data_IF_083549399896
#
_entry.id   IF_083549399896
#
_cell.length_a   1.000
_cell.length_b   1.000
_cell.length_c   1.000
_cell.angle_alpha   90.00
_cell.angle_beta   90.00
_cell.angle_gamma   90.00
#
_symmetry.space_group_name_H-M   'P 1'
#
loop_
_entity.id
_entity.type
_entity.pdbx_description
1 polymer ?
#
# COMPACT_ATOMS: atom_id res chain seq x y z
N UNK A 1 -10.31 -2.72 -21.07
CA UNK A 1 -8.75 -1.93 -21.85
C UNK A 1 -7.90 -2.62 -20.81
N UNK A 2 -7.10 -3.36 -21.64
CA UNK A 2 -5.50 -4.01 -21.04
C UNK A 2 -4.85 -2.85 -21.35
N UNK A 3 -3.92 -1.87 -20.27
CA UNK A 3 -2.63 -1.56 -20.28
C UNK A 3 -1.75 -2.05 -19.37
N UNK A 4 -1.40 -3.35 -20.17
CA UNK A 4 -0.58 -4.15 -19.08
C UNK A 4 0.73 -3.40 -18.06
N UNK A 5 1.43 -2.62 -19.56
CA UNK A 5 2.80 -1.74 -19.18
C UNK A 5 2.50 -0.78 -18.46
N UNK A 6 1.70 -0.08 -18.64
CA UNK A 6 1.45 1.12 -17.80
C UNK A 6 1.73 0.82 -16.25
N UNK A 7 0.22 -0.27 -15.79
CA UNK A 7 0.07 -0.56 -14.30
C UNK A 7 1.92 -1.12 -14.09
N UNK A 8 2.65 -2.09 -14.68
CA UNK A 8 3.50 -2.94 -14.13
C UNK A 8 4.74 -1.52 -14.25
N UNK A 9 4.93 -0.97 -15.13
CA UNK A 9 5.50 0.38 -14.85
C UNK A 9 5.64 1.38 -13.86
N UNK A 10 4.15 1.49 -13.34
CA UNK A 10 3.38 2.36 -12.53
C UNK A 10 4.28 2.08 -11.28
N UNK A 11 3.84 0.53 -11.16
CA UNK A 11 4.48 -0.06 -9.73
C UNK A 11 5.48 -0.45 -9.70
N UNK A 12 6.72 0.05 -10.56
CA UNK A 12 8.37 -0.16 -10.61
C UNK A 12 8.88 1.76 -10.47
N UNK A 13 7.90 2.49 -10.45
CA UNK A 13 7.85 3.85 -10.61
C UNK A 13 7.86 4.26 -8.82
N UNK A 14 6.75 3.31 -7.77
CA UNK A 14 6.66 3.56 -7.01
C UNK A 14 7.72 2.70 -5.98
N UNK A 15 8.88 1.97 -6.41
CA UNK A 15 9.87 1.81 -5.68
C UNK A 15 10.86 2.47 -6.25
N UNK A 16 10.83 3.79 -7.21
CA UNK A 16 11.89 4.27 -8.23
C UNK A 16 13.01 5.05 -7.30
N UNK A 17 14.59 4.35 -7.46
CA UNK A 17 15.67 4.56 -6.67
C UNK A 17 15.13 4.72 -5.02
N UNK A 18 14.62 3.44 -4.69
CA UNK A 18 14.55 3.72 -3.20
C UNK A 18 15.42 3.06 -2.36
N UNK A 19 16.03 3.72 -1.32
CA UNK A 19 17.49 3.18 -0.89
C UNK A 19 18.64 3.30 -1.54
N UNK A 20 18.62 4.60 -2.39
CA UNK A 20 19.70 4.62 -3.19
C UNK A 20 20.02 6.42 -2.49
N UNK A 21 21.09 6.65 -1.86
CA UNK A 21 21.68 7.93 -1.45
C UNK A 21 22.41 8.55 -2.75
N UNK A 22 21.46 9.46 -3.50
CA UNK A 22 21.98 10.25 -4.48
C UNK A 22 22.14 11.81 -3.69
N UNK A 23 22.30 12.53 -4.78
CA UNK A 23 22.63 13.93 -4.51
C UNK A 23 21.32 14.61 -4.23
N UNK A 24 21.30 15.46 -3.37
CA UNK A 24 19.83 16.16 -2.74
C UNK A 24 18.97 16.35 -3.72
N UNK A 25 18.97 17.28 -4.91
CA UNK A 25 18.03 17.18 -5.96
C UNK A 25 17.31 16.15 -6.82
N UNK A 26 18.27 14.59 -7.11
CA UNK A 26 18.06 13.80 -8.08
C UNK A 26 17.46 13.31 -6.94
N UNK A 27 16.89 13.11 -5.17
CA UNK A 27 16.26 12.68 -4.27
C UNK A 27 15.21 13.19 -4.13
N UNK A 28 14.91 14.50 -4.35
CA UNK A 28 13.60 15.36 -4.52
C UNK A 28 12.61 14.65 -5.90
N UNK A 29 13.59 14.86 -6.97
CA UNK A 29 12.69 14.12 -8.06
C UNK A 29 12.70 12.57 -8.13
N UNK A 30 13.00 12.00 -7.12
CA UNK A 30 12.73 10.07 -7.16
C UNK A 30 11.75 10.33 -6.38
N UNK A 31 11.41 11.38 -5.27
CA UNK A 31 10.67 11.11 -4.57
C UNK A 31 9.80 11.97 -4.76
N UNK A 32 9.63 12.56 -5.97
CA UNK A 32 7.81 13.17 -6.33
C UNK A 32 7.41 12.12 -7.70
N UNK A 33 8.43 11.33 -8.03
CA UNK A 33 8.28 10.39 -8.91
C UNK A 33 7.28 9.18 -8.71
N UNK A 34 7.65 8.72 -7.33
CA UNK A 34 7.11 7.89 -6.50
C UNK A 34 5.93 8.21 -5.64
N UNK A 35 5.80 9.76 -5.48
CA UNK A 35 4.24 9.94 -4.85
C UNK A 35 3.30 10.28 -6.53
N UNK A 36 3.68 10.55 -6.89
CA UNK A 36 2.85 10.80 -8.41
C UNK A 36 2.57 9.26 -9.02
N UNK A 37 3.24 8.03 -9.09
CA UNK A 37 2.83 7.03 -9.46
C UNK A 37 2.13 6.34 -8.34
N UNK A 38 2.36 6.45 -7.24
CA UNK A 38 1.17 6.04 -6.20
C UNK A 38 -0.29 6.40 -6.55
N UNK A 39 -0.12 7.74 -6.21
CA UNK A 39 -1.33 8.35 -6.75
C UNK A 39 -2.45 8.22 -7.98
N UNK A 40 -0.88 8.28 -8.75
CA UNK A 40 -1.57 7.45 -10.57
C UNK A 40 -2.26 6.47 -10.27
N UNK A 41 -1.91 5.19 -9.64
CA UNK A 41 -2.14 3.79 -9.31
C UNK A 41 -3.53 4.08 -8.33
N UNK A 42 -3.61 5.00 -7.49
CA UNK A 42 -4.52 5.33 -6.32
C UNK A 42 -5.97 5.70 -7.32
N UNK A 43 -5.72 6.19 -7.99
CA UNK A 43 -6.54 6.75 -9.28
C UNK A 43 -7.48 5.93 -10.01
N UNK A 44 -6.38 5.48 -10.67
CA UNK A 44 -6.36 3.81 -11.81
C UNK A 44 -7.38 2.63 -10.97
N UNK A 45 -7.22 2.39 -9.95
CA UNK A 45 -7.69 1.34 -8.82
C UNK A 45 -9.21 2.00 -8.79
N UNK A 46 -9.40 3.58 -7.89
CA UNK A 46 -10.82 4.11 -7.79
C UNK A 46 -11.55 3.86 -8.59
N UNK A 47 -11.25 4.28 -10.22
CA UNK A 47 -11.76 4.78 -10.68
C UNK A 47 -12.23 3.31 -12.42
N UNK A 48 -11.35 2.18 -11.99
CA UNK A 48 -11.00 0.95 -12.18
C UNK A 48 -12.51 -0.09 -12.31
N UNK A 49 -12.64 -0.56 -13.32
CA UNK A 49 -13.48 -2.07 -13.51
C UNK A 49 -12.83 -3.75 -12.95
N UNK A 50 -13.87 -4.25 -12.88
CA UNK A 50 -13.17 -5.46 -12.02
C UNK A 50 -11.95 -6.16 -12.63
N UNK A 51 -11.53 -6.14 -14.08
CA UNK A 51 -10.59 -6.30 -14.66
C UNK A 51 -9.15 -5.53 -14.00
N UNK A 52 -9.04 -4.39 -14.21
CA UNK A 52 -8.09 -3.26 -13.41
C UNK A 52 -7.74 -4.08 -11.76
N UNK A 53 -9.21 -4.19 -11.26
CA UNK A 53 -8.65 -4.53 -9.97
C UNK A 53 -7.68 -5.91 -9.84
N UNK A 54 -8.23 -7.26 -10.80
CA UNK A 54 -7.66 -8.33 -10.90
C UNK A 54 -6.63 -8.10 -11.08
N UNK A 55 -6.17 -7.03 -12.02
CA UNK A 55 -4.64 -6.85 -13.24
C UNK A 55 -4.08 -6.36 -11.41
N UNK A 56 -4.19 -5.47 -10.77
CA UNK A 56 -3.60 -4.84 -9.69
C UNK A 56 -2.77 -5.87 -8.71
N UNK A 57 -4.42 -6.36 -8.50
CA UNK A 57 -3.78 -7.61 -7.23
C UNK A 57 -2.66 -9.08 -7.85
N UNK A 58 -3.08 -9.47 -8.96
CA UNK A 58 -1.70 -10.13 -9.73
C UNK A 58 -0.67 -9.48 -9.54
N UNK A 59 -0.39 -7.79 -10.14
CA UNK A 59 1.29 -7.79 -10.23
C UNK A 59 1.74 -6.91 -9.06
N UNK A 60 1.32 -7.38 -7.55
CA UNK A 60 1.61 -7.03 -6.54
C UNK A 60 1.61 -5.75 -6.35
N UNK A 61 0.24 -5.23 -6.50
CA UNK A 61 -0.17 -3.25 -6.16
C UNK A 61 0.06 -2.94 -4.35
N UNK A 62 -0.59 -4.01 -3.99
CA UNK A 62 -0.39 -3.97 -2.22
C UNK A 62 0.62 -4.25 -1.86
N UNK A 63 1.65 -5.23 -1.62
CA UNK A 63 3.31 -5.15 -1.52
C UNK A 63 3.94 -4.26 -1.99
N UNK A 64 3.94 -3.45 -3.45
CA UNK A 64 5.26 -2.67 -3.49
C UNK A 64 4.45 -1.20 -3.03
N UNK A 65 3.18 -1.23 -3.04
CA UNK A 65 2.71 0.07 -1.84
C UNK A 65 3.08 -0.23 -0.66
N UNK A 66 3.14 -1.26 0.22
CA UNK A 66 3.75 -1.11 1.41
C UNK A 66 4.93 -1.38 1.25
N UNK A 67 5.66 -1.40 0.70
CA UNK A 67 7.24 -2.06 0.66
C UNK A 67 7.60 -0.09 0.30
N UNK A 68 7.10 0.57 -0.62
CA UNK A 68 7.40 2.01 -0.74
C UNK A 68 7.24 2.52 -0.03
N UNK A 69 5.97 2.53 0.76
CA UNK A 69 5.53 3.56 2.25
C UNK A 69 6.75 3.17 3.58
N UNK A 70 6.53 2.11 3.57
CA UNK A 70 7.83 1.38 5.24
C UNK A 70 8.82 2.13 4.80
N UNK A 71 9.50 2.51 3.69
CA UNK A 71 11.13 2.61 3.66
C UNK A 71 11.18 3.90 3.30
N UNK A 72 10.07 4.71 3.74
CA UNK A 72 9.83 6.14 3.25
C UNK A 72 10.34 7.01 4.38
N UNK A 73 11.31 7.73 4.53
CA UNK A 73 12.50 7.86 5.90
C UNK A 73 11.62 9.66 6.12
N UNK A 74 10.71 9.96 6.00
CA UNK A 74 10.06 11.10 5.84
C UNK A 74 10.21 12.15 7.66
N UNK A 75 11.00 13.07 7.37
CA UNK A 75 10.72 14.02 8.47
C UNK A 75 9.98 15.28 7.80
N UNK A 76 8.76 15.11 8.54
CA UNK A 76 7.64 16.67 7.93
C UNK A 76 6.18 16.25 7.93
N UNK A 77 5.39 17.04 8.14
CA UNK A 77 3.80 17.02 8.05
C UNK A 77 3.29 16.64 6.43
N UNK A 78 3.80 17.23 5.59
CA UNK A 78 3.40 16.91 3.84
C UNK A 78 3.75 15.86 3.96
N UNK A 79 5.17 14.87 4.45
CA UNK A 79 5.42 13.63 4.07
C UNK A 79 4.47 12.36 4.67
N UNK A 80 4.47 13.03 5.67
CA UNK A 80 3.40 12.14 6.50
C UNK A 80 2.17 12.08 6.58
N UNK A 81 1.47 13.07 5.33
CA UNK A 81 0.21 13.08 5.20
C UNK A 81 0.04 12.11 3.81
N UNK A 82 1.18 11.83 2.94
CA UNK A 82 1.15 11.41 1.62
C UNK A 82 1.60 9.37 2.16
N UNK A 83 1.70 9.48 3.23
CA UNK A 83 2.37 8.17 4.15
C UNK A 83 1.30 7.50 4.57
N UNK A 84 0.18 8.32 5.10
CA UNK A 84 -1.26 8.15 5.72
C UNK A 84 -2.18 7.96 4.73
N UNK A 85 -2.20 8.51 3.61
CA UNK A 85 -2.61 8.51 2.56
C UNK A 85 -3.06 7.19 1.74
N UNK A 86 -1.46 6.67 1.56
CA UNK A 86 -0.84 5.44 1.17
C UNK A 86 -0.95 4.71 1.63
N UNK A 87 -1.41 4.15 2.87
CA UNK A 87 -1.97 3.46 4.02
C UNK A 87 -3.55 3.57 3.75
N UNK A 88 -3.88 4.10 3.92
CA UNK A 88 -5.61 4.49 3.49
C UNK A 88 -6.03 3.88 2.15
N UNK A 89 -5.15 4.07 1.16
CA UNK A 89 -5.69 3.59 0.02
C UNK A 89 -4.77 2.31 -0.35
N UNK A 90 -4.37 1.29 0.71
CA UNK A 90 -3.84 0.06 0.78
C UNK A 90 -5.26 -0.71 1.29
N UNK A 91 -5.81 0.22 2.38
CA UNK A 91 -6.61 -0.39 3.12
C UNK A 91 -8.00 -0.25 2.28
N UNK A 92 -8.72 0.64 1.68
CA UNK A 92 -9.26 0.70 0.99
C UNK A 92 -9.42 0.29 -0.54
N UNK A 93 -8.41 -0.61 -1.19
CA UNK A 93 -8.02 -1.58 -2.18
C UNK A 93 -8.40 -3.06 -1.45
N UNK A 94 -7.90 -3.42 -0.59
CA UNK A 94 -7.80 -4.56 -0.13
C UNK A 94 -9.52 -5.07 0.80
N UNK A 95 -10.37 -3.90 0.95
CA UNK A 95 -11.16 -4.22 1.54
C UNK A 95 -12.13 -3.94 0.30
N UNK A 96 -11.98 -3.56 -0.91
CA UNK A 96 -12.70 -3.69 -2.15
C UNK A 96 -12.54 -5.07 -2.54
N UNK A 97 -11.63 -5.39 -2.45
CA UNK A 97 -10.91 -7.37 -2.90
C UNK A 97 -12.00 -7.78 -2.12
N UNK A 98 -11.99 -7.50 -0.61
CA UNK A 98 -13.03 -8.74 0.56
C UNK A 98 -14.23 -8.41 0.03
N UNK A 99 -14.88 -7.05 -0.09
CA UNK A 99 -16.42 -6.90 0.34
C UNK A 99 -17.17 -6.65 -1.27
N UNK A 100 -16.63 -6.61 -2.27
CA UNK A 100 -16.52 -6.58 -3.70
C UNK A 100 -17.10 -4.38 -3.52
N UNK A 101 -16.88 -4.16 -4.67
CA UNK A 101 -17.78 -2.67 -4.84
C UNK A 101 -19.00 -2.65 -5.17
N UNK A 102 -19.83 -1.55 -4.46
CA UNK A 102 -21.27 -1.49 -4.79
C UNK A 102 -21.35 -0.23 -5.90
N UNK A 103 -20.59 1.22 -5.66
CA UNK A 103 -20.82 2.49 -5.78
C UNK A 103 -19.93 2.50 -6.99
N UNK A 104 -20.55 3.36 -8.13
CA UNK A 104 -18.86 3.06 -9.18
C UNK A 104 -19.18 2.46 -10.04
N UNK A 105 -18.27 1.64 -10.69
CA UNK A 105 -17.89 0.03 -11.26
C UNK A 105 -18.03 -1.21 -10.38
N UNK A 106 -18.93 -1.53 -10.30
CA UNK A 106 -19.75 -2.51 -9.66
C UNK A 106 -19.08 -4.05 -9.77
N UNK A 107 -18.58 -4.61 -8.66
CA UNK A 107 -18.10 -6.00 -9.01
C UNK A 107 -18.80 -6.23 -7.50
N UNK A 108 -18.43 -7.97 -7.93
CA UNK A 108 -18.80 -8.80 -6.46
C UNK A 108 -17.45 -8.63 -5.60
N UNK A 109 -17.42 -9.47 -4.48
CA UNK A 109 -16.07 -9.79 -3.81
C UNK A 109 -15.47 -10.85 -4.04
N UNK A 110 -14.22 -10.66 -4.20
CA UNK A 110 -12.73 -11.58 -5.07
C UNK A 110 -12.28 -12.23 -3.69
N UNK A 111 -12.52 -13.04 -2.75
CA UNK A 111 -11.41 -13.48 -2.03
C UNK A 111 -10.54 -14.42 -1.73
N UNK A 112 -10.49 -15.00 -2.85
CA UNK A 112 -9.10 -15.90 -3.61
C UNK A 112 -8.44 -14.96 -3.95
N UNK A 113 -8.55 -13.82 -4.66
CA UNK A 113 -7.28 -12.62 -4.69
C UNK A 113 -6.87 -11.88 -3.90
N UNK A 114 -8.10 -11.70 -2.79
CA UNK A 114 -7.41 -10.68 -1.71
C UNK A 114 -6.66 -12.04 -0.53
N UNK A 115 -6.98 -12.76 -1.02
CA UNK A 115 -5.89 -14.28 -0.16
C UNK A 115 -4.93 -14.03 -0.44
N UNK A 116 -4.47 -14.16 -1.92
CA UNK A 116 -3.01 -13.78 -2.36
C UNK A 116 -2.80 -12.75 -2.33
N UNK A 117 -3.22 -11.48 -2.54
CA UNK A 117 -2.55 -9.96 -2.00
C UNK A 117 -1.96 -10.40 -0.63
N UNK A 118 -3.28 -10.83 0.74
CA UNK A 118 -2.42 -10.89 1.99
C UNK A 118 -1.15 -11.92 2.17
N UNK A 119 -1.40 -13.14 1.41
CA UNK A 119 -0.60 -14.36 1.56
C UNK A 119 0.77 -13.39 0.85
N UNK A 120 1.18 -12.50 0.36
CA UNK A 120 2.35 -11.93 -0.85
C UNK A 120 2.80 -10.99 0.60
N UNK A 121 1.89 -10.27 1.32
CA UNK A 121 2.29 -9.31 2.56
C UNK A 121 3.12 -9.71 3.36
N UNK A 122 2.62 -11.06 3.89
CA UNK A 122 3.06 -11.53 5.06
C UNK A 122 4.14 -12.15 4.44
N UNK A 123 4.70 -13.27 3.22
CA UNK A 123 5.80 -14.25 2.83
C UNK A 123 6.45 -12.59 3.02
N UNK A 124 6.31 -12.07 2.18
CA UNK A 124 7.59 -10.87 1.84
C UNK A 124 7.96 -9.88 3.48
N UNK A 125 7.90 -10.16 4.26
CA UNK A 125 7.86 -9.42 5.79
C UNK A 125 7.35 -7.90 5.49
N UNK A 126 6.08 -8.01 4.41
CA UNK A 126 5.16 -5.89 4.45
C UNK A 126 4.75 -5.87 5.88
N UNK A 127 4.32 -6.71 6.49
CA UNK A 127 4.01 -6.26 7.91
C UNK A 127 4.95 -5.88 9.28
N UNK A 128 6.08 -6.74 8.80
CA UNK A 128 7.25 -6.28 9.74
C UNK A 128 7.76 -5.00 9.68
N UNK A 129 8.24 -4.48 8.10
CA UNK A 129 8.53 -3.62 7.55
C UNK A 129 7.62 -2.14 7.82
N UNK A 130 6.31 -2.19 7.58
CA UNK A 130 5.12 -1.24 8.70
C UNK A 130 5.47 -1.23 10.39
N UNK A 131 5.94 -2.12 10.57
CA UNK A 131 5.88 -2.39 12.36
C UNK A 131 7.52 -1.69 12.94
N UNK A 132 8.84 -1.85 11.67
CA UNK A 132 9.61 -1.53 12.14
C UNK A 132 9.51 0.07 11.85
N UNK A 133 8.97 0.54 11.12
CA UNK A 133 8.78 2.11 11.14
C UNK A 133 8.15 3.10 12.37
N UNK A 134 7.44 1.72 12.60
CA UNK A 134 6.53 2.53 13.73
C UNK A 134 7.39 2.87 15.61
N UNK A 135 8.13 1.44 15.36
CA UNK A 135 8.85 1.51 16.55
C UNK A 135 10.03 2.58 16.56
N UNK A 136 10.93 2.65 15.14
CA UNK A 136 11.75 3.68 15.15
C UNK A 136 11.59 5.17 15.29
N UNK A 137 10.33 5.57 15.38
CA UNK A 137 9.86 6.84 15.88
C UNK A 137 9.58 7.21 16.98
N UNK A 138 9.47 5.94 18.25
CA UNK A 138 10.12 6.31 19.60
C UNK A 138 8.61 6.74 20.36
N UNK A 139 8.52 6.79 21.68
CA UNK A 139 7.92 7.02 22.52
C UNK A 139 8.23 8.42 23.24
N UNK A 140 8.33 9.52 22.46
CA UNK A 140 8.42 11.07 22.54
C UNK A 140 8.20 11.68 21.68
N UNK A 141 6.89 12.11 21.51
CA UNK A 141 5.99 13.38 21.24
C UNK A 141 4.71 13.21 20.89
N UNK A 142 4.16 13.67 22.08
CA UNK A 142 2.07 13.96 21.98
C UNK A 142 1.38 14.61 20.35
N UNK A 143 2.81 14.82 19.49
CA UNK A 143 2.06 15.56 17.92
C UNK A 143 2.24 15.12 17.23
N UNK A 144 2.04 13.36 16.48
CA UNK A 144 2.48 12.81 15.43
C UNK A 144 1.25 11.76 14.84
N UNK A 145 0.04 12.34 15.24
CA UNK A 145 -0.54 10.89 15.58
C UNK A 145 -1.28 10.01 14.34
N UNK A 146 -0.97 11.13 12.72
CA UNK A 146 -2.16 10.28 11.48
C UNK A 146 -1.34 9.23 10.89
N UNK A 147 0.15 9.46 10.68
CA UNK A 147 0.75 8.12 10.04
C UNK A 147 1.13 7.18 10.98
N UNK A 148 1.32 7.53 12.79
CA UNK A 148 1.53 6.27 13.24
C UNK A 148 0.13 5.49 13.37
N UNK A 149 -0.78 6.41 13.44
CA UNK A 149 -2.76 5.44 13.42
C UNK A 149 -2.67 5.20 12.14
N UNK A 150 -2.26 5.48 10.93
CA UNK A 150 -2.13 4.83 9.76
C UNK A 150 -1.82 4.03 9.39
N UNK A 151 -0.51 3.69 10.09
CA UNK A 151 0.64 2.23 9.94
C UNK A 151 -0.04 1.46 10.94
N UNK A 152 -0.34 1.63 12.59
CA UNK A 152 -1.18 1.03 13.07
C UNK A 152 -2.67 0.38 12.47
N UNK A 153 -3.56 1.27 11.43
CA UNK A 153 -4.80 0.66 11.05
C UNK A 153 -4.15 -0.55 9.79
N UNK A 154 -3.35 -0.31 8.60
CA UNK A 154 -2.92 -1.40 8.22
C UNK A 154 -2.43 -2.76 8.97
N UNK A 155 -1.37 -2.92 9.79
CA UNK A 155 -1.23 -3.28 10.61
C UNK A 155 -2.52 -4.81 11.29
N UNK A 156 -3.11 -3.44 11.90
CA UNK A 156 -4.37 -4.64 12.67
C UNK A 156 -5.24 -5.04 11.78
N UNK A 157 -4.92 -4.52 10.59
CA UNK A 157 -6.12 -4.69 9.22
C UNK A 157 -5.44 -6.21 8.78
N UNK A 158 -4.63 -6.32 8.58
CA UNK A 158 -3.81 -7.46 7.72
C UNK A 158 -4.07 -8.24 9.56
N UNK A 159 -3.67 -7.92 10.40
CA UNK A 159 -3.24 -9.10 11.82
C UNK A 159 -4.58 -9.44 11.70
N UNK A 160 -5.66 -9.03 11.68
CA UNK A 160 -7.24 -9.37 11.95
C UNK A 160 -7.71 -10.16 10.79
N UNK A 161 -6.63 -10.36 9.48
CA UNK A 161 -7.05 -11.48 8.43
C UNK A 161 -5.93 -12.48 8.75
N UNK A 162 -5.05 -12.25 8.77
CA UNK A 162 -3.76 -13.58 9.38
C UNK A 162 -5.03 -14.96 10.44
N UNK A 163 -5.10 -13.66 11.33
CA UNK A 163 -5.48 -14.84 12.85
C UNK A 163 -6.74 -14.92 12.40
N UNK A 164 -7.58 -14.29 11.89
CA UNK A 164 -9.14 -15.33 11.13
C UNK A 164 -9.16 -16.33 10.15
N UNK A 165 -7.86 -15.94 9.73
CA UNK A 165 -7.46 -17.56 8.70
C UNK A 165 -7.16 -18.63 9.30
N UNK A 166 -6.27 -18.28 10.53
CA UNK A 166 -5.81 -19.37 11.49
C UNK A 166 -7.08 -19.78 12.55
N UNK A 167 -7.80 -19.57 12.58
CA UNK A 167 -8.96 -19.71 13.74
C UNK A 167 -9.60 -20.65 12.33
N UNK A 168 -9.92 -20.95 11.37
CA UNK A 168 -11.00 -21.97 10.53
C UNK A 168 -10.54 -23.02 10.70
N UNK A 169 -11.05 -23.82 11.48
CA UNK A 169 -10.82 -25.32 11.60
C UNK A 169 -10.24 -25.82 9.65
N UNK A 170 -9.78 -26.71 9.36
CA UNK A 170 -9.62 -27.85 7.93
C UNK A 170 -10.75 -28.78 8.05
#
# INVERSE_FOLDING_TARGET
MQIPNLLHSLIKLCNYKQNKHTIKKEDEQSEHIRINSRLCLSNIWNHGDQSTFIELATVGYALALIISLSTAGGIGDQEDSNICNGFNNIIGFLRQLHLGRQYYTHFPPQPALCKVCEEQIEEEGGIDEVDAQTINKGEGLYQWNTKLQASKAIVEYLNYFIYSRNIRPD
#
